data_IF_415984317427
#
_entry.id   IF_415984317427
#
_cell.length_a   1.000
_cell.length_b   1.000
_cell.length_c   1.000
_cell.angle_alpha   90.00
_cell.angle_beta   90.00
_cell.angle_gamma   90.00
#
_symmetry.space_group_name_H-M   'P 1'
#
loop_
_entity.id
_entity.type
_entity.pdbx_description
1 polymer ?
#
# COMPACT_ATOMS: atom_id res chain seq x y z
N UNK A 1 7.39 55.45 20.43
CA UNK A 1 8.39 54.50 20.00
C UNK A 1 8.56 53.30 20.71
N UNK A 2 7.63 52.73 21.53
CA UNK A 2 7.40 51.56 22.61
C UNK A 2 6.66 50.40 21.97
N UNK A 3 5.53 51.21 21.23
CA UNK A 3 4.48 49.97 20.60
C UNK A 3 5.29 48.86 19.07
N UNK A 4 6.14 49.63 18.10
CA UNK A 4 6.52 48.52 17.36
C UNK A 4 7.32 47.65 17.61
N UNK A 5 8.31 47.86 19.06
CA UNK A 5 9.26 47.05 19.48
C UNK A 5 7.99 45.83 20.17
N UNK A 6 7.46 46.12 20.80
CA UNK A 6 6.48 44.94 21.26
C UNK A 6 6.23 44.44 20.31
N UNK A 7 5.61 44.87 19.26
CA UNK A 7 5.21 43.92 17.87
C UNK A 7 5.84 43.09 17.41
N UNK A 8 7.27 43.57 17.15
CA UNK A 8 7.99 42.76 16.76
C UNK A 8 8.68 41.56 17.36
N UNK A 9 9.02 42.14 18.55
CA UNK A 9 8.94 40.54 19.67
C UNK A 9 7.90 39.68 19.97
N UNK A 10 6.43 39.97 19.59
CA UNK A 10 5.35 39.21 19.65
C UNK A 10 5.76 38.29 18.48
N UNK A 11 6.05 39.28 17.41
CA UNK A 11 5.82 38.34 16.02
C UNK A 11 7.39 37.23 15.87
N UNK A 12 8.11 37.82 16.37
CA UNK A 12 9.19 36.48 16.70
C UNK A 12 9.15 35.29 17.31
N UNK A 13 8.68 35.72 18.67
CA UNK A 13 8.25 34.53 19.23
C UNK A 13 7.18 33.86 18.86
N UNK A 14 6.40 34.19 18.25
CA UNK A 14 5.12 33.66 17.36
C UNK A 14 5.89 33.11 16.34
N UNK A 15 7.12 33.48 15.35
CA UNK A 15 7.75 32.98 14.11
C UNK A 15 8.65 31.81 14.28
N UNK A 16 9.19 31.84 16.05
CA UNK A 16 9.94 30.48 16.75
C UNK A 16 9.31 29.72 16.82
N UNK A 17 7.81 29.74 18.10
CA UNK A 17 7.48 28.57 18.40
C UNK A 17 6.78 28.01 16.76
N UNK A 18 6.07 28.58 16.14
CA UNK A 18 5.98 28.10 14.79
C UNK A 18 6.92 27.18 13.85
N UNK A 19 8.11 27.57 14.10
CA UNK A 19 9.05 26.87 13.23
C UNK A 19 9.23 25.49 14.26
N UNK A 20 9.46 26.01 15.71
CA UNK A 20 9.27 24.31 16.49
C UNK A 20 8.25 23.58 16.65
N UNK A 21 7.04 23.60 16.32
CA UNK A 21 5.57 22.91 15.72
C UNK A 21 6.10 22.27 14.69
N UNK A 22 6.58 23.44 13.66
CA UNK A 22 6.63 22.62 12.24
C UNK A 22 7.86 21.55 12.43
N UNK A 23 8.90 21.25 12.95
CA UNK A 23 9.62 20.91 12.74
C UNK A 23 9.86 19.61 13.69
N UNK A 24 8.78 19.96 15.00
CA UNK A 24 8.36 18.45 15.57
C UNK A 24 7.53 17.79 14.62
N UNK A 25 6.50 18.51 14.13
CA UNK A 25 5.86 17.47 12.91
C UNK A 25 6.29 16.35 11.30
N UNK A 26 7.32 17.20 11.61
CA UNK A 26 8.09 16.60 10.47
C UNK A 26 9.29 15.06 11.09
N UNK A 27 9.64 15.23 12.19
CA UNK A 27 10.48 14.43 13.17
C UNK A 27 9.38 13.58 13.44
N UNK A 28 8.00 13.32 13.58
CA UNK A 28 7.14 12.64 13.60
C UNK A 28 6.99 11.61 12.57
N UNK A 29 6.76 12.29 11.06
CA UNK A 29 6.67 11.00 10.28
C UNK A 29 8.00 10.68 9.52
N UNK A 30 9.38 10.46 10.30
CA UNK A 30 10.46 10.25 9.40
C UNK A 30 10.31 8.60 9.80
N UNK A 31 9.43 7.91 10.60
CA UNK A 31 9.22 6.53 11.45
C UNK A 31 8.24 5.83 11.07
N UNK A 32 7.62 5.79 9.23
CA UNK A 32 6.99 5.23 8.38
C UNK A 32 7.72 4.38 7.71
N UNK A 33 8.94 4.43 7.14
CA UNK A 33 9.27 3.94 6.41
C UNK A 33 9.81 1.89 6.36
N UNK A 34 9.25 1.45 7.49
CA UNK A 34 9.55 0.44 7.90
C UNK A 34 9.04 -0.87 8.15
N UNK A 35 7.38 -0.69 7.98
CA UNK A 35 6.01 -1.35 7.63
C UNK A 35 6.14 -2.33 6.03
N UNK A 36 6.80 -2.13 5.48
CA UNK A 36 6.88 -3.07 4.12
C UNK A 36 8.02 -4.27 4.36
N UNK A 37 9.09 -4.29 5.43
CA UNK A 37 9.84 -5.23 5.88
C UNK A 37 9.34 -6.35 6.61
N UNK A 38 8.18 -6.44 7.23
CA UNK A 38 7.48 -7.58 8.01
C UNK A 38 6.63 -8.62 7.29
N UNK A 39 6.27 -8.60 6.37
CA UNK A 39 5.77 -9.61 5.44
C UNK A 39 6.76 -10.53 4.63
N UNK A 40 8.17 -10.19 4.61
CA UNK A 40 8.61 -11.21 3.98
C UNK A 40 10.21 -11.12 4.46
N UNK A 41 10.88 -11.95 4.93
CA UNK A 41 12.03 -11.48 5.96
C UNK A 41 13.38 -12.02 4.47
N UNK A 42 12.88 -12.49 3.37
CA UNK A 42 13.42 -12.57 2.09
C UNK A 42 12.78 -12.19 0.88
N UNK A 43 12.62 -10.99 -0.07
CA UNK A 43 12.16 -11.19 -1.14
C UNK A 43 12.91 -12.15 -2.30
N UNK A 44 11.62 -13.38 -2.52
CA UNK A 44 12.06 -13.90 -3.24
C UNK A 44 12.75 -13.50 -4.50
N UNK A 45 13.82 -13.68 -5.52
CA UNK A 45 13.64 -13.31 -6.82
C UNK A 45 12.44 -14.24 -7.82
N UNK A 46 11.79 -14.09 -8.29
CA UNK A 46 10.85 -14.77 -9.13
C UNK A 46 10.97 -14.96 -10.58
N UNK A 47 12.05 -14.60 -10.74
CA UNK A 47 12.52 -14.84 -11.90
C UNK A 47 12.97 -16.11 -11.92
N UNK A 48 14.79 -15.67 -10.79
CA UNK A 48 15.03 -16.83 -10.98
C UNK A 48 14.32 -18.30 -9.93
N UNK A 49 13.60 -18.00 -9.40
CA UNK A 49 13.01 -19.40 -8.90
C UNK A 49 11.91 -19.61 -9.67
N UNK A 50 11.29 -19.31 -10.73
CA UNK A 50 10.67 -19.55 -11.63
C UNK A 50 11.20 -20.81 -12.66
N UNK A 51 12.66 -20.60 -13.24
CA UNK A 51 13.22 -20.55 -14.05
C UNK A 51 14.18 -21.70 -13.46
N UNK A 52 14.49 -21.73 -11.87
CA UNK A 52 15.12 -23.09 -11.39
C UNK A 52 14.32 -23.94 -10.67
N UNK A 53 13.02 -23.95 -10.79
CA UNK A 53 12.21 -24.59 -10.03
C UNK A 53 12.31 -26.15 -11.05
N UNK A 54 12.98 -27.08 -10.23
CA UNK A 54 12.38 -28.80 -10.70
C UNK A 54 11.93 -29.62 -9.54
N UNK A 55 11.74 -29.68 -8.03
CA UNK A 55 11.90 -30.24 -7.80
C UNK A 55 10.28 -29.80 -7.06
N UNK A 56 9.61 -30.96 -6.47
CA UNK A 56 7.74 -30.90 -5.85
C UNK A 56 8.01 -29.83 -4.67
N UNK A 57 9.58 -29.66 -3.91
CA UNK A 57 9.71 -28.61 -3.51
C UNK A 57 9.44 -27.00 -3.79
N UNK A 58 10.18 -27.08 -4.54
CA UNK A 58 10.39 -25.69 -5.36
C UNK A 58 9.50 -25.22 -6.28
N UNK A 59 8.38 -26.09 -6.51
CA UNK A 59 7.19 -25.68 -6.81
C UNK A 59 5.95 -25.55 -5.75
N UNK A 60 6.22 -26.17 -4.83
CA UNK A 60 5.36 -25.72 -3.67
C UNK A 60 5.87 -24.43 -3.11
N UNK A 61 7.14 -23.65 -3.03
CA UNK A 61 7.13 -22.84 -2.52
C UNK A 61 6.75 -21.62 -3.24
N UNK A 62 7.02 -21.73 -4.61
CA UNK A 62 6.06 -20.93 -5.89
C UNK A 62 4.70 -20.68 -5.24
N UNK A 63 4.20 -21.69 -5.14
CA UNK A 63 2.90 -21.92 -4.74
C UNK A 63 2.12 -21.17 -3.86
N UNK A 64 3.20 -21.54 -2.95
CA UNK A 64 2.53 -20.81 -1.49
C UNK A 64 2.95 -18.90 -1.89
N UNK A 65 3.75 -18.82 -2.32
CA UNK A 65 4.00 -17.68 -2.58
C UNK A 65 3.30 -16.89 -3.19
N UNK A 66 2.86 -17.48 -4.54
CA UNK A 66 1.33 -16.59 -5.93
C UNK A 66 0.22 -16.81 -4.27
N UNK A 67 0.15 -17.60 -3.61
CA UNK A 67 -1.56 -17.68 -2.88
C UNK A 67 -1.01 -16.48 -1.81
N UNK A 68 -0.26 -16.42 -1.35
CA UNK A 68 0.19 -15.09 -0.37
C UNK A 68 -0.15 -13.51 -1.11
N UNK A 69 0.35 -13.68 -2.52
CA UNK A 69 0.56 -12.18 -2.97
C UNK A 69 -1.15 -12.01 -3.39
N UNK A 70 -1.20 -13.51 -3.69
CA UNK A 70 -3.27 -13.83 -4.25
C UNK A 70 -3.76 -13.01 -3.01
N UNK A 71 -3.70 -13.24 -1.41
CA UNK A 71 -3.95 -12.34 -0.27
C UNK A 71 -4.00 -11.16 -0.45
N UNK A 72 -2.90 -10.79 -0.48
CA UNK A 72 -2.25 -9.43 -0.28
C UNK A 72 -3.69 -8.73 -1.48
N UNK A 73 -3.38 -9.00 -2.80
CA UNK A 73 -4.54 -8.41 -3.58
C UNK A 73 -5.55 -8.18 -3.13
N UNK A 74 -6.60 -9.37 -2.74
CA UNK A 74 -7.50 -9.59 -2.11
C UNK A 74 -7.44 -8.15 -1.25
N UNK A 75 -6.78 -8.10 -0.01
CA UNK A 75 -6.92 -6.91 0.89
C UNK A 75 -7.18 -5.52 0.45
N UNK A 76 -6.03 -5.72 -0.54
CA UNK A 76 -5.91 -4.20 -1.34
C UNK A 76 -7.40 -3.85 -2.16
N UNK A 77 -8.28 -5.25 -2.76
CA UNK A 77 -9.33 -4.94 -3.57
C UNK A 77 -10.33 -3.96 -2.18
N UNK A 78 -10.48 -5.27 -1.20
CA UNK A 78 -11.14 -4.75 0.25
C UNK A 78 -11.00 -3.36 0.43
N UNK A 79 -9.74 -2.98 0.63
CA UNK A 79 -9.58 -1.64 1.02
C UNK A 79 -10.13 -0.22 0.16
N UNK A 80 -10.07 -0.70 -1.24
CA UNK A 80 -10.35 0.39 -1.72
C UNK A 80 -11.84 0.04 -2.36
N UNK A 81 -12.17 -0.83 -1.52
CA UNK A 81 -13.90 -1.01 -2.11
C UNK A 81 -14.33 -0.16 -0.16
N UNK A 82 -13.80 -0.16 0.40
CA UNK A 82 -13.83 0.99 1.47
C UNK A 82 -14.11 2.46 1.40
N UNK A 83 -13.24 2.29 0.34
CA UNK A 83 -12.85 4.03 0.46
C UNK A 83 -13.64 4.39 -1.01
N UNK A 84 -14.48 3.39 -1.50
CA UNK A 84 -15.63 3.71 -2.59
C UNK A 84 -16.93 4.03 -1.75
N UNK A 85 -17.20 3.90 -1.08
CA UNK A 85 -18.07 4.38 0.63
C UNK A 85 -18.39 5.51 -0.01
N UNK A 86 -17.94 6.22 1.14
CA UNK A 86 -17.76 7.69 1.29
C UNK A 86 -17.65 8.66 0.00
N UNK A 87 -17.05 8.27 -0.80
CA UNK A 87 -17.07 8.95 -2.25
C UNK A 87 -18.46 8.92 -2.80
N UNK A 88 -19.37 7.64 -3.05
CA UNK A 88 -20.41 7.45 -3.60
C UNK A 88 -21.35 8.76 -2.29
N UNK A 89 -21.84 7.88 -1.29
CA UNK A 89 -22.51 8.62 0.08
C UNK A 89 -22.61 9.96 0.18
N UNK A 90 -21.49 10.86 0.35
CA UNK A 90 -20.70 12.31 0.77
C UNK A 90 -20.61 12.85 -0.76
N UNK A 91 -20.78 12.65 -1.78
CA UNK A 91 -20.16 13.33 -2.46
C UNK A 91 -20.47 14.90 -3.03
N UNK A 92 -21.32 15.35 -2.02
CA UNK A 92 -21.51 16.84 -1.63
C UNK A 92 -19.92 17.08 -1.24
N UNK A 93 -19.44 16.38 -0.14
CA UNK A 93 -17.90 16.83 0.26
C UNK A 93 -16.66 16.88 -0.71
N UNK A 94 -17.32 15.79 -1.78
CA UNK A 94 -15.84 15.61 -2.62
C UNK A 94 -15.94 16.94 -3.88
N UNK A 95 -16.75 16.92 -3.67
CA UNK A 95 -17.36 18.29 -5.14
C UNK A 95 -17.05 17.57 -6.39
N UNK A 96 -16.66 18.68 -7.54
CA UNK A 96 -16.39 17.78 -8.57
C UNK A 96 -15.60 16.52 -8.99
N UNK A 97 -14.47 16.51 -7.60
CA UNK A 97 -13.75 15.05 -7.29
C UNK A 97 -14.11 14.02 -7.41
N UNK A 98 -15.55 13.69 -7.10
CA UNK A 98 -15.69 12.46 -6.48
C UNK A 98 -16.06 11.88 -7.47
N UNK A 99 -16.34 12.31 -8.71
CA UNK A 99 -16.69 11.33 -10.02
C UNK A 99 -15.19 10.71 -10.15
N UNK A 100 -14.45 11.25 -9.92
CA UNK A 100 -13.09 10.84 -10.79
C UNK A 100 -12.52 9.95 -9.73
N UNK A 101 -12.73 9.90 -8.21
CA UNK A 101 -12.38 9.16 -6.80
C UNK A 101 -12.79 8.12 -7.45
N UNK A 102 -14.24 7.68 -6.95
CA UNK A 102 -15.02 6.69 -7.48
C UNK A 102 -14.68 5.71 -8.90
N UNK A 103 -13.98 6.62 -9.75
CA UNK A 103 -13.84 6.07 -10.38
C UNK A 103 -12.34 5.21 -10.73
N UNK A 104 -11.75 6.18 -10.30
CA UNK A 104 -10.41 5.30 -9.75
C UNK A 104 -10.51 4.25 -9.06
N UNK A 105 -11.37 4.44 -8.11
CA UNK A 105 -11.50 3.32 -6.73
C UNK A 105 -12.11 2.28 -7.59
N UNK A 106 -12.86 2.46 -8.25
CA UNK A 106 -13.06 1.21 -9.07
C UNK A 106 -12.29 0.20 -10.34
N UNK A 107 -11.68 1.21 -10.72
CA UNK A 107 -10.47 0.67 -11.62
C UNK A 107 -9.38 -0.03 -11.06
N UNK A 108 -8.79 0.42 -10.00
CA UNK A 108 -8.18 -0.18 -8.26
C UNK A 108 -8.96 -1.62 -8.16
N UNK A 109 -10.19 -1.60 -7.82
CA UNK A 109 -10.72 -2.66 -6.88
C UNK A 109 -10.69 -3.63 -8.47
N UNK A 110 -11.22 -3.62 -9.87
CA UNK A 110 -11.03 -4.69 -10.44
C UNK A 110 -9.51 -5.15 -11.02
N UNK A 111 -8.52 -4.15 -10.98
CA UNK A 111 -6.90 -4.42 -10.82
C UNK A 111 -6.95 -5.26 -10.35
N UNK A 112 -7.13 -5.26 -8.67
CA UNK A 112 -6.47 -5.86 -7.67
C UNK A 112 -7.03 -7.12 -7.81
N UNK A 113 -9.01 -7.13 -7.82
CA UNK A 113 -9.66 -8.58 -7.92
C UNK A 113 -8.85 -9.45 -9.23
N UNK A 114 -8.38 -8.92 -10.36
CA UNK A 114 -8.20 -9.77 -11.56
C UNK A 114 -6.57 -10.20 -10.91
N UNK A 115 -5.62 -9.35 -10.57
CA UNK A 115 -4.19 -10.06 -9.86
C UNK A 115 -4.07 -10.46 -8.64
N UNK A 116 -4.84 -10.82 -7.94
CA UNK A 116 -5.44 -12.17 -6.90
C UNK A 116 -5.71 -12.95 -7.83
N UNK A 117 -6.84 -13.11 -8.80
CA UNK A 117 -7.32 -14.71 -9.58
C UNK A 117 -6.10 -14.72 -10.41
N UNK A 118 -5.13 -13.58 -10.89
CA UNK A 118 -4.10 -14.29 -11.99
C UNK A 118 -3.02 -14.81 -11.14
N UNK A 119 -2.94 -14.71 -9.86
CA UNK A 119 -1.95 -15.35 -8.52
C UNK A 119 -2.57 -16.90 -8.19
N UNK A 120 -4.03 -17.07 -7.82
CA UNK A 120 -4.36 -17.85 -7.35
C UNK A 120 -4.25 -18.94 -8.52
N UNK A 121 -4.22 -18.61 -9.98
CA UNK A 121 -3.60 -19.90 -10.90
C UNK A 121 -2.82 -20.13 -11.27
N UNK A 122 -2.26 -19.47 -10.64
CA UNK A 122 -0.19 -19.67 -10.85
C UNK A 122 0.09 -20.26 -9.63
N UNK A 123 -0.31 -20.05 -8.50
CA UNK A 123 -0.18 -20.98 -7.27
C UNK A 123 -0.73 -22.80 -7.79
N UNK A 124 -1.96 -22.67 -8.31
CA UNK A 124 -2.92 -23.88 -9.06
C UNK A 124 -1.94 -24.89 -9.71
N UNK A 125 -1.02 -24.13 -10.89
CA UNK A 125 -0.55 -23.98 -11.64
C UNK A 125 0.81 -25.33 -11.04
N UNK A 126 1.68 -24.30 -10.03
CA UNK A 126 2.58 -24.78 -9.38
C UNK A 126 2.63 -26.01 -8.61
N UNK A 127 1.18 -26.12 -8.01
CA UNK A 127 0.46 -26.88 -7.03
C UNK A 127 0.83 -28.65 -7.90
N UNK A 128 -0.01 -28.23 -9.05
CA UNK A 128 -0.20 -29.34 -10.37
C UNK A 128 1.39 -29.83 -10.41
N UNK A 129 2.21 -29.11 -10.43
CA UNK A 129 3.87 -29.17 -11.33
C UNK A 129 4.27 -29.99 -9.97
N UNK A 130 4.14 -29.62 -8.78
CA UNK A 130 4.79 -30.14 -7.61
C UNK A 130 4.19 -31.65 -7.32
N UNK A 131 2.62 -31.93 -7.92
CA UNK A 131 2.34 -32.98 -7.97
C UNK A 131 2.46 -34.41 -8.61
N UNK A 132 3.41 -33.38 -9.89
CA UNK A 132 4.12 -34.42 -11.11
C UNK A 132 5.60 -34.30 -10.66
N UNK A 133 6.04 -33.44 -10.49
CA UNK A 133 7.46 -33.65 -9.90
C UNK A 133 7.99 -34.39 -8.79
N UNK A 134 6.86 -35.89 -8.68
CA UNK A 134 7.28 -36.55 -7.43
C UNK A 134 7.85 -37.73 -7.68
#
# INVERSE_FOLDING_TARGET
MCHKHLYLLKNKEYTMKRRIAILAIIGLFASFTSFAQIVNPHPMDMAEAIQNAKTSADHEELANHYEDAAKDMQLMAQEYKKRLGPYKRKSHIFGKSAQHLQAHCKKLIKIYEQAAEENKIMADSHRKMAAEAK
#
